data_IF_505759958634
#
_entry.id   IF_505759958634
#
_cell.length_a   1.000
_cell.length_b   1.000
_cell.length_c   1.000
_cell.angle_alpha   90.00
_cell.angle_beta   90.00
_cell.angle_gamma   90.00
#
_symmetry.space_group_name_H-M   'P 1'
#
loop_
_entity.id
_entity.type
_entity.pdbx_description
1 polymer ?
#
# COMPACT_ATOMS: atom_id res chain seq x y z
N UNK A 1 -17.72 17.51 -4.71
CA UNK A 1 -17.48 15.94 -4.82
C UNK A 1 -18.69 14.77 -4.31
N UNK A 2 -18.54 13.61 -4.83
CA UNK A 2 -19.25 12.47 -4.34
C UNK A 2 -18.91 12.33 -3.13
N UNK A 3 -19.57 12.42 -2.38
CA UNK A 3 -18.36 11.81 -0.75
C UNK A 3 -19.42 10.33 -0.90
N UNK A 4 -20.23 9.76 -1.48
CA UNK A 4 -20.88 8.13 -1.52
C UNK A 4 -19.60 7.95 -1.70
N UNK A 5 -18.89 7.87 -2.67
CA UNK A 5 -17.71 6.95 -3.39
C UNK A 5 -16.50 7.29 -2.27
N UNK A 6 -16.24 8.10 -1.75
CA UNK A 6 -15.26 8.14 -0.34
C UNK A 6 -15.27 7.07 0.94
N UNK A 7 -15.48 6.24 0.18
CA UNK A 7 -15.45 5.01 1.17
C UNK A 7 -13.51 4.65 1.20
N UNK A 8 -12.98 5.67 0.97
CA UNK A 8 -11.39 5.46 1.21
C UNK A 8 -10.89 6.08 1.87
N UNK A 9 -9.85 6.08 2.48
CA UNK A 9 -9.01 7.42 3.32
C UNK A 9 -7.46 7.36 2.62
N UNK A 10 -6.87 8.43 2.90
CA UNK A 10 -5.86 8.36 2.29
C UNK A 10 -4.70 8.76 3.34
N UNK A 11 -3.61 7.86 3.61
CA UNK A 11 -2.66 8.18 4.61
C UNK A 11 -3.48 7.83 6.15
N UNK A 12 -4.32 7.49 6.22
CA UNK A 12 -5.20 7.40 7.60
C UNK A 12 -4.41 6.23 8.73
N UNK A 13 -4.00 5.33 7.98
CA UNK A 13 -3.50 4.40 8.90
C UNK A 13 -2.03 4.16 9.27
N UNK A 14 -1.73 3.86 10.57
CA UNK A 14 -0.60 3.98 10.61
C UNK A 14 -0.19 2.44 11.24
N UNK A 15 0.40 1.50 11.15
CA UNK A 15 0.86 0.14 11.25
C UNK A 15 2.16 -0.19 11.60
N UNK A 16 2.60 -0.75 12.44
CA UNK A 16 3.73 -1.23 12.85
C UNK A 16 4.08 -2.51 11.74
N UNK A 17 5.37 -2.08 11.44
CA UNK A 17 5.75 -4.04 10.87
C UNK A 17 7.34 -3.87 10.98
N UNK A 18 7.97 -5.23 10.81
CA UNK A 18 9.22 -5.31 11.07
C UNK A 18 10.27 -5.04 10.36
N UNK A 19 11.44 -4.20 9.84
CA UNK A 19 12.39 -3.84 8.82
C UNK A 19 12.65 -4.71 9.05
N UNK A 20 13.15 -5.84 8.28
CA UNK A 20 14.20 -6.43 8.18
C UNK A 20 15.65 -6.43 7.65
N UNK A 21 15.42 -5.03 6.80
CA UNK A 21 16.81 -4.51 6.10
C UNK A 21 17.73 -4.07 6.96
N UNK A 22 16.82 -3.31 7.87
CA UNK A 22 17.33 -2.53 9.22
C UNK A 22 17.57 -2.86 10.77
N UNK A 23 16.74 -4.29 10.56
CA UNK A 23 16.21 -5.00 11.78
C UNK A 23 15.69 -4.47 13.05
N UNK A 24 14.63 -3.41 12.42
CA UNK A 24 13.78 -2.88 13.77
C UNK A 24 12.47 -2.86 13.20
N UNK A 25 11.93 -1.78 14.27
CA UNK A 25 10.38 -2.10 14.19
C UNK A 25 9.82 -0.77 13.42
N UNK A 26 9.13 -0.51 12.68
CA UNK A 26 8.77 0.85 11.99
C UNK A 26 7.31 1.00 11.96
N UNK A 27 6.93 2.60 11.30
CA UNK A 27 5.67 2.78 11.40
C UNK A 27 5.49 2.83 9.75
N UNK A 28 4.49 1.91 9.16
CA UNK A 28 3.99 2.04 8.00
C UNK A 28 2.71 2.81 7.71
N UNK A 29 2.81 3.97 6.69
CA UNK A 29 1.66 4.37 6.13
C UNK A 29 1.34 4.03 5.21
N UNK A 30 0.20 3.21 4.84
CA UNK A 30 -0.36 2.86 4.07
C UNK A 30 -1.11 4.04 2.76
N UNK A 31 -0.76 4.25 1.49
CA UNK A 31 -1.28 5.15 0.66
C UNK A 31 -2.48 5.27 0.76
N UNK A 32 -3.26 4.29 0.90
CA UNK A 32 -5.30 4.38 0.40
C UNK A 32 -5.77 3.45 1.45
N UNK A 33 -6.73 3.38 2.05
CA UNK A 33 -7.24 2.50 2.88
C UNK A 33 -8.91 2.77 2.42
N UNK A 34 -9.33 1.37 1.89
CA UNK A 34 -10.22 1.58 1.73
C UNK A 34 -11.05 0.92 2.66
N UNK A 35 -12.50 1.50 3.14
CA UNK A 35 -12.86 0.49 4.38
C UNK A 35 -14.40 -0.54 4.15
N UNK A 36 -15.12 -0.16 2.93
CA UNK A 36 -15.85 -1.40 2.41
C UNK A 36 -15.12 -2.71 2.26
N UNK A 37 -14.00 -2.53 2.00
CA UNK A 37 -13.22 -4.31 1.49
C UNK A 37 -12.08 -4.28 2.32
N UNK A 38 -11.89 -3.20 3.39
CA UNK A 38 -10.98 -3.82 4.10
C UNK A 38 -9.50 -3.92 3.77
N UNK A 39 -9.20 -3.00 2.25
CA UNK A 39 -8.11 -3.05 1.51
C UNK A 39 -7.45 -2.10 1.76
N UNK A 40 -6.29 -2.21 1.82
CA UNK A 40 -4.91 -1.00 2.00
C UNK A 40 -4.39 -1.20 0.29
N UNK A 41 -4.07 -0.17 -0.36
CA UNK A 41 -3.54 0.09 -1.54
C UNK A 41 -2.53 0.75 -1.20
N UNK A 42 -0.94 0.37 -1.77
CA UNK A 42 0.17 0.77 -1.90
C UNK A 42 0.39 1.08 -3.67
N UNK A 43 0.66 2.28 -3.67
CA UNK A 43 1.69 2.83 -5.11
C UNK A 43 2.56 3.41 -5.10
N UNK A 44 3.22 2.56 -6.12
CA UNK A 44 4.70 2.56 -6.08
C UNK A 44 5.04 3.04 -7.86
N UNK A 45 6.11 3.40 -7.91
CA UNK A 45 7.10 3.61 -9.21
C UNK A 45 7.81 2.13 -9.34
N UNK A 46 8.40 1.96 -10.35
CA UNK A 46 8.85 1.18 -10.74
C UNK A 46 10.46 1.34 -10.11
N UNK A 47 10.71 2.60 -10.16
CA UNK A 47 12.10 3.30 -9.62
C UNK A 47 12.02 3.30 -8.48
N UNK A 48 10.98 3.42 -7.38
CA UNK A 48 10.68 3.38 -6.34
C UNK A 48 10.76 2.22 -5.26
N UNK A 49 9.81 1.21 -5.90
CA UNK A 49 9.82 0.17 -5.14
C UNK A 49 10.95 -0.74 -4.48
N UNK A 50 10.61 -0.75 -3.44
CA UNK A 50 11.94 -1.80 -3.02
C UNK A 50 10.65 -3.05 -2.17
N UNK A 51 11.23 -4.14 -2.73
CA UNK A 51 10.64 -5.32 -3.12
C UNK A 51 10.43 -5.92 -1.36
N UNK A 52 11.81 -6.35 -0.81
CA UNK A 52 11.90 -6.56 0.40
C UNK A 52 11.10 -5.50 1.19
N UNK A 53 11.50 -4.03 1.04
CA UNK A 53 10.76 -3.52 1.97
C UNK A 53 8.82 -3.48 2.28
N UNK A 54 8.33 -3.77 0.84
CA UNK A 54 7.33 -3.87 0.58
C UNK A 54 6.61 -5.46 1.09
N UNK A 55 7.24 -6.28 1.16
CA UNK A 55 7.29 -7.93 1.34
C UNK A 55 7.50 -7.63 3.07
N UNK A 56 7.94 -7.41 3.65
CA UNK A 56 8.25 -6.86 5.10
C UNK A 56 6.49 -5.64 5.81
N UNK A 57 6.23 -5.17 4.92
CA UNK A 57 4.73 -4.17 5.34
C UNK A 57 3.50 -5.43 4.81
N UNK A 58 3.69 -6.05 4.00
CA UNK A 58 2.60 -6.53 3.26
C UNK A 58 2.27 -7.58 4.31
N UNK A 59 3.66 -8.67 5.19
CA UNK A 59 3.47 -9.46 5.93
C UNK A 59 2.68 -9.05 7.64
N UNK A 60 2.68 -7.52 8.05
CA UNK A 60 2.20 -6.87 8.70
C UNK A 60 1.11 -6.84 8.44
N UNK A 61 0.57 -6.43 7.49
CA UNK A 61 -1.04 -6.05 6.96
C UNK A 61 -1.79 -7.14 7.02
N UNK A 62 -1.34 -8.60 6.37
CA UNK A 62 -2.02 -9.43 6.53
C UNK A 62 -2.14 -10.00 7.38
N UNK A 63 -1.26 -10.17 8.31
CA UNK A 63 -1.18 -10.31 10.03
C UNK A 63 -2.83 -9.41 10.23
N UNK A 64 -2.20 -8.74 10.36
CA UNK A 64 -4.01 -7.66 11.19
C UNK A 64 -4.63 -8.17 10.14
N UNK A 65 -5.25 -8.90 9.22
CA UNK A 65 -6.49 -9.21 8.68
C UNK A 65 -6.75 -8.12 7.25
N UNK A 66 -5.94 -7.44 6.81
CA UNK A 66 -6.01 -6.43 6.11
C UNK A 66 -6.05 -7.29 4.40
N UNK A 67 -6.87 -6.35 3.65
CA UNK A 67 -6.61 -7.08 2.03
C UNK A 67 -5.28 -6.30 1.64
N UNK A 68 -4.40 -6.65 0.97
CA UNK A 68 -3.41 -5.34 0.21
C UNK A 68 -3.28 -5.61 -1.27
N UNK A 69 -3.00 -4.49 -2.06
CA UNK A 69 -2.81 -4.03 -3.09
C UNK A 69 -1.75 -3.85 -3.24
N UNK A 70 -0.75 -3.84 -4.37
CA UNK A 70 0.28 -2.89 -4.76
C UNK A 70 -0.44 -2.58 -6.26
N UNK A 71 0.08 -1.46 -6.32
CA UNK A 71 -0.11 -0.85 -7.58
C UNK A 71 1.30 -0.14 -8.11
N UNK A 72 1.85 -0.62 -9.55
CA UNK A 72 2.98 -0.47 -9.68
C UNK A 72 2.97 0.46 -11.30
N UNK A 73 3.26 1.68 -10.74
CA UNK A 73 3.41 2.50 -12.44
C UNK A 73 4.34 3.06 -12.92
N UNK A 74 4.63 3.64 -13.91
CA UNK A 74 5.61 4.33 -14.48
C UNK A 74 6.43 5.57 -14.19
N UNK A 75 5.32 6.08 -13.05
CA UNK A 75 5.64 7.34 -12.61
C UNK A 75 6.23 8.60 -13.28
N UNK A 76 4.93 8.58 -14.43
CA UNK A 76 5.15 9.95 -14.99
C UNK A 76 2.73 10.28 -15.33
N UNK A 77 2.92 11.25 -15.90
CA UNK A 77 1.47 10.98 -16.37
C UNK A 77 0.23 10.07 -16.44
N UNK A 78 1.13 8.71 -17.16
CA UNK A 78 0.28 7.71 -17.61
C UNK A 78 0.66 7.12 -16.95
N UNK A 79 0.62 7.07 -15.47
CA UNK A 79 0.91 5.99 -13.85
C UNK A 79 -0.31 5.30 -14.52
N UNK A 80 -1.46 5.43 -14.04
CA UNK A 80 -2.14 4.56 -13.77
C UNK A 80 -2.90 3.81 -15.32
N UNK A 81 -2.52 4.32 -16.41
CA UNK A 81 -2.80 4.02 -17.95
C UNK A 81 -2.09 2.79 -17.90
N UNK A 82 -0.90 2.23 -17.61
CA UNK A 82 0.19 1.65 -17.48
C UNK A 82 0.92 0.76 -16.21
N UNK A 83 -0.03 1.36 -14.93
CA UNK A 83 0.44 0.59 -14.17
C UNK A 83 -0.15 -1.19 -13.91
N UNK A 84 0.97 -1.78 -13.18
CA UNK A 84 0.81 -3.19 -13.28
C UNK A 84 0.07 -3.56 -11.45
N UNK A 85 -0.91 -4.19 -11.30
CA UNK A 85 -1.21 -4.82 -9.63
C UNK A 85 -0.87 -6.09 -9.54
N UNK A 86 -0.09 -5.89 -8.48
CA UNK A 86 -0.59 -7.33 -7.40
C UNK A 86 -1.10 -7.26 -6.21
N UNK A 87 -1.93 -8.43 -6.25
CA UNK A 87 -2.76 -8.84 -5.60
C UNK A 87 -2.25 -9.61 -4.15
N UNK A 88 -1.64 -9.66 -2.75
CA UNK A 88 -1.53 -10.07 -1.63
C UNK A 88 -2.52 -11.07 -1.29
#
# INVERSE_FOLDING_TARGET
MDDKKANYEVESLRIQYYDTQKKKIRIAIPDIYIKDTNEIIEIKSKWTLDEINMKDKVKSYKKLGYNVRLVIGEGNKNFFKNSNEIIY
#
